data_IF_754654811632
#
_entry.id   IF_754654811632
#
_cell.length_a   1.000
_cell.length_b   1.000
_cell.length_c   1.000
_cell.angle_alpha   90.00
_cell.angle_beta   90.00
_cell.angle_gamma   90.00
#
_symmetry.space_group_name_H-M   'P 1'
#
loop_
_entity.id
_entity.type
_entity.pdbx_description
1 polymer ?
#
# COMPACT_ATOMS: atom_id res chain seq x y z
N UNK A 1 -1.58 -24.71 -32.82
CA UNK A 1 -0.78 -23.93 -33.95
C UNK A 1 0.07 -22.93 -32.76
N UNK A 2 1.06 -22.19 -33.74
CA UNK A 2 2.37 -21.30 -33.40
C UNK A 2 1.88 -20.22 -33.03
N UNK A 3 1.00 -19.52 -33.36
CA UNK A 3 0.50 -18.54 -32.95
C UNK A 3 -0.09 -18.44 -31.38
N UNK A 4 -0.88 -19.47 -31.21
CA UNK A 4 -1.70 -20.16 -30.02
C UNK A 4 -0.22 -20.35 -29.02
N UNK A 5 0.88 -20.75 -29.60
CA UNK A 5 1.44 -21.41 -28.21
C UNK A 5 2.61 -20.54 -28.20
N UNK A 6 2.42 -19.57 -29.44
CA UNK A 6 2.85 -18.14 -28.67
C UNK A 6 2.36 -17.34 -27.28
N UNK A 7 1.25 -17.23 -27.77
CA UNK A 7 -0.03 -16.31 -26.60
C UNK A 7 0.03 -17.31 -25.64
N UNK A 8 0.04 -18.41 -25.64
CA UNK A 8 0.48 -19.30 -24.22
C UNK A 8 1.22 -19.18 -23.38
N UNK A 9 2.30 -18.97 -24.08
CA UNK A 9 4.00 -18.63 -23.13
C UNK A 9 3.98 -17.65 -22.92
N UNK A 10 3.13 -16.30 -23.55
CA UNK A 10 2.91 -14.98 -22.93
C UNK A 10 2.40 -15.05 -21.79
N UNK A 11 1.07 -15.64 -21.47
CA UNK A 11 0.60 -15.63 -20.08
C UNK A 11 1.34 -15.34 -18.93
N UNK A 12 2.48 -16.44 -19.44
CA UNK A 12 3.32 -16.42 -17.92
C UNK A 12 4.43 -15.54 -17.69
N UNK A 13 5.08 -14.62 -19.01
CA UNK A 13 5.40 -13.57 -18.40
C UNK A 13 4.77 -12.72 -17.92
N UNK A 14 3.24 -12.65 -18.05
CA UNK A 14 2.53 -11.50 -17.45
C UNK A 14 1.95 -11.61 -16.21
N UNK A 15 2.59 -12.97 -15.76
CA UNK A 15 2.15 -13.36 -14.31
C UNK A 15 3.07 -12.61 -13.25
N UNK A 16 4.28 -11.91 -14.09
CA UNK A 16 5.18 -11.48 -13.39
C UNK A 16 5.20 -9.61 -13.04
N UNK A 17 4.20 -9.61 -13.63
CA UNK A 17 3.73 -8.17 -13.71
C UNK A 17 2.85 -7.54 -12.79
N UNK A 18 3.34 -6.94 -11.95
CA UNK A 18 2.63 -6.77 -10.73
C UNK A 18 1.20 -5.55 -10.78
N UNK A 19 0.28 -5.55 -10.15
CA UNK A 19 -0.76 -4.14 -9.98
C UNK A 19 0.33 -2.86 -9.85
N UNK A 20 -0.26 -1.93 -10.47
CA UNK A 20 0.31 -0.63 -10.05
C UNK A 20 0.03 -0.44 -8.39
N UNK A 21 1.03 -0.13 -7.84
CA UNK A 21 0.91 0.46 -6.15
C UNK A 21 -0.23 0.93 -5.98
N UNK A 22 -0.79 0.71 -5.02
CA UNK A 22 -1.58 1.70 -3.95
C UNK A 22 -1.55 2.64 -3.24
N UNK A 23 -1.74 3.88 -3.45
CA UNK A 23 -1.15 5.28 -2.57
C UNK A 23 -2.33 5.65 -1.58
N UNK A 24 -2.47 5.22 -0.16
CA UNK A 24 -3.26 6.24 0.99
C UNK A 24 -2.88 7.29 1.29
N UNK A 25 -3.58 8.49 0.99
CA UNK A 25 -3.05 9.97 1.87
C UNK A 25 -3.35 9.93 3.31
N UNK A 26 -2.97 10.66 3.95
CA UNK A 26 -3.50 10.58 5.21
C UNK A 26 -3.20 12.19 5.41
N UNK A 27 -4.20 12.56 6.61
CA UNK A 27 -4.31 14.16 7.20
C UNK A 27 -2.96 14.03 7.95
N UNK A 28 -2.59 15.46 8.25
CA UNK A 28 -1.66 16.01 8.95
C UNK A 28 -1.94 15.30 10.32
N UNK A 29 -0.99 14.48 11.20
CA UNK A 29 -0.47 14.51 12.37
C UNK A 29 -1.80 12.93 12.85
N UNK A 30 -2.77 12.42 11.13
CA UNK A 30 -3.52 11.18 11.35
C UNK A 30 -3.22 9.99 10.96
N UNK A 31 -3.67 9.31 11.38
CA UNK A 31 -3.56 7.41 11.01
C UNK A 31 -4.71 7.26 10.80
N UNK A 32 -6.05 7.72 10.52
CA UNK A 32 -7.70 7.42 10.59
C UNK A 32 -7.57 7.49 8.69
N UNK A 33 -8.12 6.36 8.05
CA UNK A 33 -8.27 6.42 6.95
C UNK A 33 -9.36 6.82 6.04
N UNK A 34 -9.57 7.88 5.79
CA UNK A 34 -10.69 8.69 5.44
C UNK A 34 -11.57 7.61 4.37
N UNK A 35 -12.83 7.95 4.58
CA UNK A 35 -13.95 7.10 3.53
C UNK A 35 -13.42 7.51 2.37
N UNK A 36 -12.91 8.03 1.26
CA UNK A 36 -12.93 8.10 0.26
C UNK A 36 -11.36 7.32 -0.26
N UNK A 37 -10.57 7.41 1.07
CA UNK A 37 -9.68 6.13 1.19
C UNK A 37 -9.73 4.64 1.36
N UNK A 38 -10.45 5.01 1.60
CA UNK A 38 -11.50 3.49 2.36
C UNK A 38 -11.90 2.59 1.03
N UNK A 39 -12.34 3.54 0.03
CA UNK A 39 -13.06 2.83 -0.90
C UNK A 39 -12.17 2.28 -1.64
N UNK A 40 -10.97 2.69 -1.99
CA UNK A 40 -9.92 2.84 -2.82
C UNK A 40 -8.97 1.64 -2.49
N UNK A 41 -8.97 1.05 -0.62
CA UNK A 41 -8.56 0.40 -0.56
C UNK A 41 -9.41 -1.40 -0.93
N UNK A 42 -10.66 -1.35 -0.34
CA UNK A 42 -11.51 -1.87 -0.75
C UNK A 42 -11.01 -2.35 -2.32
N UNK A 43 -10.92 -1.84 -3.14
CA UNK A 43 -10.66 -2.50 -4.39
C UNK A 43 -9.55 -3.07 -4.57
N UNK A 44 -8.33 -2.81 -4.03
CA UNK A 44 -7.14 -2.98 -3.68
C UNK A 44 -7.50 -4.45 -2.93
N UNK A 45 -8.16 -4.31 -2.03
CA UNK A 45 -8.44 -5.91 -1.60
C UNK A 45 -8.71 -6.92 -2.65
N UNK A 46 -9.64 -6.86 -3.61
CA UNK A 46 -10.09 -8.29 -4.08
C UNK A 46 -8.69 -8.19 -4.80
N UNK A 47 -7.90 -7.38 -5.41
CA UNK A 47 -6.82 -7.47 -6.38
C UNK A 47 -5.49 -8.66 -5.27
N UNK A 48 -5.60 -8.33 -4.22
CA UNK A 48 -4.68 -9.08 -3.22
C UNK A 48 -5.83 -10.14 -3.30
N UNK A 49 -6.49 -10.61 -2.64
CA UNK A 49 -7.71 -11.75 -2.79
C UNK A 49 -7.52 -12.37 -3.95
N UNK A 50 -7.44 -12.00 -5.17
CA UNK A 50 -7.53 -13.23 -6.25
C UNK A 50 -5.94 -12.97 -6.40
N UNK A 51 -5.33 -12.75 -6.18
CA UNK A 51 -3.56 -13.49 -5.96
C UNK A 51 -3.20 -13.79 -4.63
N UNK A 52 -4.07 -14.81 -3.98
CA UNK A 52 -3.66 -15.30 -2.50
C UNK A 52 -1.75 -15.67 -2.34
N UNK A 53 -1.37 -15.96 -3.26
CA UNK A 53 0.17 -16.86 -3.13
C UNK A 53 0.94 -15.53 -3.53
N UNK A 54 1.09 -14.09 -3.78
CA UNK A 54 1.65 -12.96 -3.66
C UNK A 54 1.40 -12.68 -2.03
N UNK A 55 2.55 -11.65 -1.85
CA UNK A 55 2.84 -10.86 -0.82
C UNK A 55 3.14 -9.52 -1.13
N UNK A 56 2.23 -8.41 -0.16
CA UNK A 56 2.63 -7.30 -0.66
C UNK A 56 2.80 -6.10 0.78
N UNK A 57 3.64 -5.81 0.01
CA UNK A 57 4.16 -4.74 1.49
C UNK A 57 3.63 -3.32 1.45
N UNK A 58 2.87 -2.93 2.84
CA UNK A 58 2.15 -1.95 3.48
C UNK A 58 3.11 -1.35 3.42
N UNK A 59 3.33 -0.19 3.21
CA UNK A 59 5.19 0.66 4.09
C UNK A 59 4.38 1.97 4.61
N UNK A 60 4.27 2.65 5.63
CA UNK A 60 3.87 3.80 5.97
C UNK A 60 5.03 4.92 5.71
N UNK A 61 4.67 5.99 5.50
CA UNK A 61 5.66 7.53 5.72
C UNK A 61 4.72 8.60 6.48
N UNK A 62 5.72 9.22 7.02
CA UNK A 62 5.18 10.73 7.91
C UNK A 62 5.78 11.72 7.00
N UNK A 63 5.58 13.09 6.89
CA UNK A 63 6.39 13.94 6.06
C UNK A 63 7.21 14.34 7.19
N UNK A 64 8.39 14.72 7.00
CA UNK A 64 9.19 14.65 7.95
C UNK A 64 9.52 16.10 8.30
N UNK A 65 8.59 17.42 7.73
CA UNK A 65 8.40 18.60 7.76
C UNK A 65 7.87 19.35 9.22
N UNK A 66 6.84 17.76 9.65
CA UNK A 66 6.83 18.16 10.70
C UNK A 66 6.97 16.77 11.55
N UNK A 67 6.83 17.52 13.41
CA UNK A 67 6.96 16.65 14.65
C UNK A 67 8.32 16.22 14.42
N UNK A 68 8.56 15.42 15.46
CA UNK A 68 10.04 14.48 15.43
C UNK A 68 10.00 12.95 15.08
N UNK A 69 11.49 12.56 14.86
CA UNK A 69 11.58 11.33 13.87
C UNK A 69 11.32 10.44 14.70
N UNK A 70 11.20 10.48 15.97
CA UNK A 70 10.64 9.13 17.00
C UNK A 70 9.30 9.29 16.48
N UNK A 71 8.48 10.35 16.93
CA UNK A 71 6.88 10.65 16.27
C UNK A 71 6.85 10.44 14.93
N UNK A 72 7.04 10.73 14.27
CA UNK A 72 7.51 10.16 12.17
C UNK A 72 7.10 8.82 12.62
N UNK A 73 7.94 7.84 13.18
CA UNK A 73 8.31 6.93 12.97
C UNK A 73 7.36 5.98 13.42
N UNK A 74 6.77 5.94 14.60
CA UNK A 74 5.57 5.59 15.27
C UNK A 74 4.35 6.06 14.99
N UNK A 75 4.28 7.32 13.98
CA UNK A 75 2.75 7.91 13.20
C UNK A 75 2.82 6.68 11.54
N UNK A 76 4.36 6.78 11.03
CA UNK A 76 4.37 5.86 9.67
C UNK A 76 3.53 4.52 10.00
N UNK A 77 4.45 3.84 11.19
CA UNK A 77 3.70 2.63 11.80
C UNK A 77 2.39 2.34 11.76
N UNK A 78 1.77 3.28 12.56
CA UNK A 78 0.19 2.94 12.95
C UNK A 78 -0.54 3.23 11.77
N UNK A 79 0.27 4.07 10.37
CA UNK A 79 -0.91 4.50 9.35
C UNK A 79 -0.46 2.48 8.75
N UNK A 80 0.33 2.36 8.55
CA UNK A 80 0.66 1.05 7.76
C UNK A 80 -0.29 -0.03 8.50
N UNK A 81 0.02 0.06 9.46
CA UNK A 81 -0.72 -0.98 10.51
C UNK A 81 -2.52 -0.74 10.50
N UNK A 82 -3.03 0.09 10.40
CA UNK A 82 -3.85 0.74 10.27
C UNK A 82 -4.69 0.22 9.10
N UNK A 83 -3.49 0.89 7.65
CA UNK A 83 -4.47 -0.01 6.61
C UNK A 83 -4.57 -1.45 6.24
N UNK A 84 -3.11 -2.26 7.02
CA UNK A 84 -2.96 -3.85 6.85
C UNK A 84 -4.24 -4.37 7.90
N UNK A 85 -4.73 -3.48 9.28
CA UNK A 85 -5.79 -4.23 9.86
C UNK A 85 -7.38 -3.68 8.87
N UNK A 86 -7.61 -2.82 8.39
CA UNK A 86 -8.40 -2.48 7.51
C UNK A 86 -8.62 -3.96 6.39
N UNK A 87 -7.40 -4.17 5.45
CA UNK A 87 -7.77 -5.13 4.64
C UNK A 87 -8.31 -6.27 5.14
N UNK A 88 -7.46 -6.83 6.58
CA UNK A 88 -7.74 -8.19 7.20
C UNK A 88 -9.26 -7.84 7.87
N UNK A 89 -8.99 -7.19 8.63
CA UNK A 89 -10.57 -7.13 9.50
C UNK A 89 -11.80 -6.66 8.79
N UNK A 90 -11.48 -5.82 7.30
CA UNK A 90 -13.19 -5.07 6.76
C UNK A 90 -13.15 -5.93 5.64
N UNK A 91 -12.15 -6.33 4.83
CA UNK A 91 -12.24 -6.90 3.54
C UNK A 91 -11.57 -8.37 3.05
N UNK A 92 -10.93 -8.82 4.48
CA UNK A 92 -10.54 -10.22 4.28
C UNK A 92 -9.63 -10.77 3.47
N UNK A 93 -8.54 -10.24 3.50
CA UNK A 93 -7.26 -10.47 3.61
C UNK A 93 -6.41 -11.13 4.31
N UNK A 94 -5.81 -12.10 3.66
CA UNK A 94 -5.14 -12.71 4.84
C UNK A 94 -3.67 -12.17 5.17
N UNK A 95 -3.56 -12.58 6.72
CA UNK A 95 -2.26 -11.24 7.35
C UNK A 95 -1.52 -11.91 6.54
N UNK A 96 -1.13 -13.44 6.71
CA UNK A 96 0.27 -13.61 6.12
C UNK A 96 0.79 -12.81 4.82
N UNK A 97 -0.49 -12.51 3.62
CA UNK A 97 -0.34 -11.65 2.35
C UNK A 97 0.45 -10.04 2.97
N UNK A 98 0.63 -10.02 3.85
CA UNK A 98 1.12 -8.26 4.14
C UNK A 98 2.36 -8.56 4.98
N UNK A 99 2.97 -7.48 4.75
CA UNK A 99 4.60 -7.13 5.50
C UNK A 99 4.15 -5.50 5.53
N UNK A 100 4.13 -5.48 7.19
CA UNK A 100 3.98 -3.90 7.43
C UNK A 100 5.26 -3.02 7.81
N UNK A 101 5.43 -1.99 7.25
CA UNK A 101 6.54 -1.37 7.38
C UNK A 101 6.59 -0.23 7.56
N UNK A 102 6.93 0.55 9.12
CA UNK A 102 7.04 2.34 8.59
C UNK A 102 8.68 2.50 8.79
N UNK A 103 8.42 4.17 7.85
CA UNK A 103 9.45 4.02 7.40
C UNK A 103 9.80 5.98 8.17
N UNK A 104 9.09 6.23 8.90
CA UNK A 104 9.12 7.03 9.27
C UNK A 104 9.21 8.51 8.45
N UNK A 105 9.32 9.96 8.58
CA UNK A 105 9.68 10.75 7.91
C UNK A 105 10.18 10.96 6.71
N UNK A 106 9.47 11.38 5.84
CA UNK A 106 10.78 11.71 4.53
C UNK A 106 10.41 12.65 4.12
N UNK A 107 11.11 13.32 2.80
CA UNK A 107 11.39 14.63 2.60
C UNK A 107 10.44 14.64 1.15
N UNK A 108 9.46 15.37 0.75
CA UNK A 108 9.10 15.14 -0.81
C UNK A 108 9.32 13.95 -1.46
N UNK A 109 8.32 12.66 -0.81
CA UNK A 109 8.50 11.58 -1.24
C UNK A 109 7.73 11.71 -2.85
N UNK A 110 7.22 12.70 -3.11
CA UNK A 110 6.52 13.14 -4.62
C UNK A 110 6.58 14.56 -4.96
N UNK A 111 7.16 13.97 -5.96
CA UNK A 111 6.93 15.79 -5.98
C UNK A 111 5.34 16.85 -6.05
N UNK A 112 5.00 17.79 -5.22
CA UNK A 112 3.60 18.27 -5.12
C UNK A 112 3.29 18.35 -3.79
N UNK A 113 4.37 18.56 -2.93
CA UNK A 113 4.29 18.99 -1.08
C UNK A 113 4.98 17.87 -0.34
N UNK A 114 4.69 18.49 0.84
CA UNK A 114 5.00 17.85 2.11
C UNK A 114 3.19 16.59 2.16
N UNK A 115 2.42 17.23 1.65
CA UNK A 115 1.24 15.92 1.95
C UNK A 115 1.55 15.02 1.40
N UNK A 116 1.74 15.32 0.46
CA UNK A 116 1.93 13.54 -0.88
C UNK A 116 2.75 12.90 0.11
N UNK A 117 3.47 13.10 1.36
CA UNK A 117 4.61 12.20 1.98
C UNK A 117 3.54 11.75 3.04
N UNK A 118 2.46 12.17 3.35
CA UNK A 118 1.59 11.35 4.63
C UNK A 118 0.83 10.13 3.97
N UNK A 119 1.81 9.24 3.80
CA UNK A 119 1.04 8.17 3.16
C UNK A 119 1.40 6.37 3.19
N UNK A 120 0.67 5.77 2.85
CA UNK A 120 0.71 4.74 3.04
C UNK A 120 0.86 3.48 1.37
N UNK A 121 1.84 3.21 0.89
CA UNK A 121 2.16 2.53 -0.57
C UNK A 121 2.15 0.51 0.18
N UNK A 122 0.99 0.33 -0.90
CA UNK A 122 0.67 -1.21 -0.48
C UNK A 122 1.11 -1.59 -1.88
N UNK A 123 2.27 -2.89 -1.82
CA UNK A 123 2.94 -3.06 -3.47
C UNK A 123 2.95 -4.50 -3.10
#
# INVERSE_FOLDING_TARGET
DELNQARKAQPQVVKEVKEAPLAIFFNINKANITAKEMINLKYYAEIIKNNPNQVYRVTGYADKATGTPAYNQKLSEKRAQNVADALVKKFGVKASQLQVVGKGGVDNLYEGGVQLSRVVIVE
#
